data_IF_475833615922
#
_entry.id   IF_475833615922
#
_cell.length_a   1.000
_cell.length_b   1.000
_cell.length_c   1.000
_cell.angle_alpha   90.00
_cell.angle_beta   90.00
_cell.angle_gamma   90.00
#
_symmetry.space_group_name_H-M   'P 1'
#
loop_
_entity.id
_entity.type
_entity.pdbx_description
1 polymer ?
#
# COMPACT_ATOMS: atom_id res chain seq x y z
N UNK A 1 -9.80 -45.01 34.71
CA UNK A 1 -8.52 -45.38 34.37
C UNK A 1 -8.74 -43.88 33.21
N UNK A 2 -7.50 -43.05 33.18
CA UNK A 2 -6.73 -42.41 32.59
C UNK A 2 -5.74 -43.45 31.27
N UNK A 3 -5.69 -43.14 30.25
CA UNK A 3 -5.07 -43.43 29.24
C UNK A 3 -3.55 -42.19 29.23
N UNK A 4 -2.71 -42.73 29.87
CA UNK A 4 -1.27 -42.19 30.30
C UNK A 4 -0.05 -42.60 28.94
N UNK A 5 -0.79 -43.88 27.56
CA UNK A 5 -0.10 -43.60 26.59
C UNK A 5 -0.69 -43.30 25.49
N UNK A 6 -0.70 -41.80 24.69
CA UNK A 6 -1.33 -41.85 23.63
C UNK A 6 -1.89 -40.49 23.53
N UNK A 7 -1.21 -39.58 24.56
CA UNK A 7 -1.69 -38.34 23.45
C UNK A 7 -0.52 -37.65 22.22
N UNK A 8 -1.53 -38.25 21.51
CA UNK A 8 -0.85 -37.74 19.61
C UNK A 8 -0.20 -36.32 19.87
N UNK A 9 1.09 -36.46 19.14
CA UNK A 9 1.49 -35.20 18.75
C UNK A 9 0.72 -34.34 18.53
N UNK A 10 0.86 -32.88 18.79
CA UNK A 10 0.11 -31.67 18.81
C UNK A 10 0.48 -31.70 17.24
N UNK A 11 -0.72 -31.93 16.51
CA UNK A 11 -0.79 -31.54 15.05
C UNK A 11 -0.15 -30.56 14.70
N UNK A 12 0.96 -30.15 14.48
CA UNK A 12 1.85 -28.71 13.63
C UNK A 12 1.23 -27.98 12.99
N UNK A 13 0.77 -27.12 13.21
CA UNK A 13 0.12 -26.10 11.88
C UNK A 13 0.47 -26.76 10.90
N UNK A 14 0.13 -26.53 9.31
CA UNK A 14 -0.03 -27.03 8.45
C UNK A 14 1.49 -25.67 7.54
N UNK A 15 2.17 -25.86 7.37
CA UNK A 15 3.35 -25.20 6.94
C UNK A 15 2.54 -23.95 5.77
N UNK A 16 2.59 -22.91 6.67
CA UNK A 16 2.12 -21.84 5.69
C UNK A 16 3.10 -21.23 4.90
N UNK A 17 2.32 -20.55 4.07
CA UNK A 17 3.97 -20.05 2.85
C UNK A 17 4.63 -18.71 3.27
N UNK A 18 3.79 -17.75 4.33
CA UNK A 18 4.57 -16.87 5.17
C UNK A 18 5.80 -17.37 5.41
N UNK A 19 5.45 -18.38 6.16
CA UNK A 19 6.97 -18.93 7.09
C UNK A 19 7.88 -19.65 6.83
N UNK A 20 7.64 -20.46 5.04
CA UNK A 20 8.04 -21.20 4.61
C UNK A 20 9.16 -20.16 3.63
N UNK A 21 8.56 -18.65 3.05
CA UNK A 21 9.59 -17.60 2.45
C UNK A 21 10.31 -17.29 3.44
N UNK A 22 10.30 -16.86 4.99
CA UNK A 22 10.73 -16.14 6.07
C UNK A 22 12.32 -17.35 6.27
N UNK A 23 11.94 -18.84 6.45
CA UNK A 23 13.34 -19.48 6.45
C UNK A 23 13.89 -19.52 5.01
N UNK A 24 13.17 -19.47 3.99
CA UNK A 24 14.19 -19.63 2.76
C UNK A 24 14.81 -18.11 2.64
N UNK A 25 14.30 -17.01 2.95
CA UNK A 25 15.29 -15.76 3.31
C UNK A 25 16.00 -15.95 4.38
N UNK A 26 15.70 -16.39 5.64
CA UNK A 26 16.95 -16.65 6.17
C UNK A 26 18.28 -17.45 6.18
N UNK A 27 18.37 -18.11 5.12
CA UNK A 27 18.76 -18.92 4.85
C UNK A 27 19.76 -18.27 3.88
N UNK A 28 18.75 -17.86 3.03
CA UNK A 28 19.56 -16.76 1.81
C UNK A 28 20.37 -15.74 2.44
N UNK A 29 20.50 -15.28 3.81
CA UNK A 29 21.27 -14.32 4.63
C UNK A 29 22.38 -15.03 5.16
N UNK A 30 22.19 -15.86 5.59
CA UNK A 30 23.00 -16.67 6.06
C UNK A 30 24.00 -17.29 5.14
N UNK A 31 23.97 -17.55 3.83
CA UNK A 31 25.08 -17.89 2.41
C UNK A 31 25.40 -16.60 2.35
N UNK A 32 24.67 -15.16 1.87
CA UNK A 32 25.31 -14.00 2.05
C UNK A 32 26.17 -13.46 3.13
N UNK A 33 26.28 -13.94 4.07
CA UNK A 33 26.77 -13.53 5.26
C UNK A 33 28.37 -14.70 4.49
N UNK A 34 28.20 -15.24 4.54
CA UNK A 34 29.16 -16.58 3.83
C UNK A 34 30.83 -16.24 2.44
N UNK A 35 28.81 -15.69 1.92
CA UNK A 35 29.78 -14.61 0.53
C UNK A 35 30.81 -13.23 0.59
N UNK A 36 30.41 -12.40 1.80
CA UNK A 36 30.83 -11.83 2.29
C UNK A 36 32.31 -11.49 3.18
N UNK A 37 32.34 -12.80 4.01
CA UNK A 37 33.16 -13.30 4.58
C UNK A 37 34.79 -13.75 3.49
N UNK A 38 34.36 -14.24 2.54
CA UNK A 38 35.44 -15.09 1.77
C UNK A 38 35.44 -13.68 0.54
N UNK A 39 34.95 -12.63 0.26
CA UNK A 39 35.31 -11.55 -0.43
C UNK A 39 36.26 -10.35 0.58
N UNK A 40 36.42 -10.45 2.14
CA UNK A 40 37.26 -10.29 2.40
C UNK A 40 38.55 -10.70 2.57
N UNK A 41 38.79 -12.32 2.25
CA UNK A 41 39.99 -13.33 2.25
C UNK A 41 40.38 -13.00 0.84
N UNK A 42 39.39 -12.76 0.01
CA UNK A 42 39.37 -12.97 -1.71
C UNK A 42 40.65 -11.15 -1.66
N UNK A 43 40.19 -9.91 -1.11
CA UNK A 43 40.61 -8.65 -0.52
C UNK A 43 42.19 -9.20 -0.14
N UNK A 44 42.16 -9.42 0.46
CA UNK A 44 43.64 -9.94 1.55
C UNK A 44 44.74 -11.05 0.36
N UNK A 45 44.24 -11.78 -0.28
CA UNK A 45 45.12 -12.54 -1.02
C UNK A 45 45.69 -11.45 -2.47
N UNK A 46 44.85 -10.74 -2.86
CA UNK A 46 45.10 -9.61 -3.53
C UNK A 46 46.25 -8.87 -3.24
N UNK A 47 45.97 -8.25 -2.50
CA UNK A 47 46.67 -7.41 -1.59
C UNK A 47 48.07 -8.00 -1.45
N UNK A 48 47.91 -8.79 -1.02
CA UNK A 48 49.34 -9.79 -0.27
C UNK A 48 49.90 -10.39 -1.80
N UNK A 49 49.20 -10.61 -3.16
CA UNK A 49 49.77 -10.70 -4.28
C UNK A 49 50.49 -9.43 -4.98
N UNK A 50 49.37 -8.57 -4.84
CA UNK A 50 50.11 -7.39 -4.89
C UNK A 50 51.72 -7.26 -5.05
N UNK A 51 52.13 -7.27 -3.68
CA UNK A 51 53.32 -7.04 -2.68
C UNK A 51 54.51 -7.97 -3.13
N UNK A 52 54.04 -9.35 -4.08
CA UNK A 52 54.80 -10.30 -4.07
C UNK A 52 55.47 -9.90 -5.72
N UNK A 53 56.66 -9.87 -6.05
CA UNK A 53 57.64 -10.61 -7.37
C UNK A 53 56.67 -12.20 -8.04
N UNK A 54 56.97 -11.68 -9.09
CA UNK A 54 56.29 -13.04 -10.07
C UNK A 54 57.44 -14.44 -9.08
N UNK A 55 56.86 -15.79 -9.67
CA UNK A 55 57.13 -16.64 -8.62
C UNK A 55 56.45 -18.08 -7.92
N UNK A 56 57.16 -19.00 -7.84
CA UNK A 56 57.01 -20.06 -7.30
C UNK A 56 55.81 -19.39 -5.93
N UNK A 57 56.53 -18.76 -4.99
CA UNK A 57 55.43 -18.01 -3.81
C UNK A 57 54.14 -17.60 -4.15
N UNK A 58 54.27 -16.29 -5.05
CA UNK A 58 52.98 -15.66 -5.79
C UNK A 58 51.77 -16.78 -5.68
N UNK A 59 52.77 -17.67 -7.13
CA UNK A 59 51.64 -19.01 -7.74
C UNK A 59 50.98 -19.56 -6.33
N UNK A 60 51.22 -19.94 -5.50
CA UNK A 60 51.07 -20.56 -4.21
C UNK A 60 49.61 -19.92 -3.52
N UNK A 61 50.47 -18.94 -3.57
CA UNK A 61 49.33 -17.72 -2.90
C UNK A 61 48.00 -17.26 -4.32
N UNK A 62 48.20 -17.53 -5.14
CA UNK A 62 47.48 -17.26 -6.21
C UNK A 62 46.17 -18.62 -6.26
N UNK A 63 47.03 -19.73 -6.18
CA UNK A 63 45.76 -21.23 -6.16
C UNK A 63 45.37 -21.18 -4.59
N UNK A 64 45.72 -20.33 -3.79
CA UNK A 64 44.78 -20.11 -2.32
C UNK A 64 43.91 -19.77 -2.65
N UNK A 65 43.58 -18.61 -3.33
CA UNK A 65 43.21 -17.56 -3.69
C UNK A 65 42.03 -18.04 -4.89
N UNK A 66 42.40 -18.95 -6.03
CA UNK A 66 41.53 -19.92 -6.59
C UNK A 66 40.88 -20.33 -5.90
N UNK A 67 40.81 -21.45 -4.99
CA UNK A 67 40.19 -22.11 -4.46
C UNK A 67 38.94 -21.67 -3.02
N UNK A 68 39.17 -20.08 -2.75
CA UNK A 68 38.16 -19.53 -1.92
C UNK A 68 37.70 -18.97 -3.16
N UNK A 69 37.76 -18.11 -4.23
CA UNK A 69 36.94 -18.03 -5.50
C UNK A 69 36.08 -19.08 -5.53
N UNK A 70 36.73 -20.31 -5.84
CA UNK A 70 35.36 -21.04 -6.75
C UNK A 70 34.65 -21.38 -5.40
N UNK A 71 35.00 -21.79 -3.81
CA UNK A 71 33.94 -21.90 -2.87
C UNK A 71 32.94 -20.39 -2.51
N UNK A 72 33.23 -19.08 -2.81
CA UNK A 72 32.43 -18.30 -3.44
C UNK A 72 31.09 -18.18 -4.25
N UNK A 73 31.87 -18.54 -5.30
CA UNK A 73 31.00 -18.89 -6.46
C UNK A 73 30.04 -19.87 -6.58
N UNK A 74 30.40 -21.19 -5.64
CA UNK A 74 29.41 -21.90 -5.01
C UNK A 74 28.42 -21.44 -4.16
N UNK A 75 28.67 -20.54 -2.99
CA UNK A 75 27.69 -20.11 -2.41
C UNK A 75 26.98 -19.15 -3.10
N UNK A 76 27.30 -17.86 -4.39
CA UNK A 76 26.20 -16.97 -4.83
C UNK A 76 25.55 -17.94 -5.82
N UNK A 77 26.06 -19.08 -6.67
CA UNK A 77 24.70 -19.67 -6.64
C UNK A 77 23.82 -19.91 -6.43
N UNK A 78 24.05 -20.97 -4.87
CA UNK A 78 23.01 -21.29 -4.10
C UNK A 78 22.32 -19.64 -3.05
N UNK A 79 22.47 -19.08 -3.16
CA UNK A 79 21.81 -17.45 -2.62
C UNK A 79 21.15 -17.27 -4.00
N UNK A 80 21.70 -17.11 -5.33
CA UNK A 80 20.77 -16.63 -6.20
C UNK A 80 20.02 -18.25 -6.20
N UNK A 81 19.69 -19.25 -6.34
CA UNK A 81 18.88 -20.53 -6.44
C UNK A 81 17.97 -20.12 -4.95
N UNK A 82 18.19 -19.64 -4.16
CA UNK A 82 17.26 -19.80 -2.83
C UNK A 82 16.59 -17.89 -2.97
N UNK A 83 16.90 -17.06 -3.68
CA UNK A 83 16.26 -16.09 -3.75
C UNK A 83 15.32 -16.61 -4.88
N UNK A 84 15.35 -17.18 -6.20
CA UNK A 84 14.83 -17.32 -6.70
C UNK A 84 13.47 -18.17 -6.56
N UNK A 85 13.47 -19.57 -5.78
CA UNK A 85 13.00 -20.10 -4.86
C UNK A 85 12.16 -18.68 -3.52
N UNK A 86 12.25 -18.34 -2.95
CA UNK A 86 11.62 -16.88 -2.42
C UNK A 86 10.47 -16.29 -3.42
N UNK A 87 10.93 -15.30 -4.06
CA UNK A 87 9.98 -14.96 -5.38
C UNK A 87 9.18 -15.97 -5.57
N UNK A 88 9.43 -17.11 -6.50
CA UNK A 88 8.51 -17.92 -6.83
C UNK A 88 7.21 -18.13 -5.79
N UNK A 89 7.69 -18.36 -4.19
CA UNK A 89 6.58 -18.70 -3.33
C UNK A 89 5.94 -17.09 -2.99
N UNK A 90 6.67 -16.09 -3.06
CA UNK A 90 5.55 -14.51 -3.04
C UNK A 90 4.85 -14.83 -4.37
N UNK A 91 5.42 -14.85 -5.06
CA UNK A 91 4.26 -14.50 -6.51
C UNK A 91 2.76 -15.66 -6.22
N UNK A 92 3.51 -16.90 -5.77
CA UNK A 92 2.15 -17.90 -5.24
C UNK A 92 1.23 -17.14 -4.26
N UNK A 93 2.02 -16.52 -3.13
CA UNK A 93 1.41 -16.48 -1.63
C UNK A 93 0.36 -15.27 -2.34
N UNK A 94 0.94 -13.94 -3.24
CA UNK A 94 0.41 -13.10 -3.67
C UNK A 94 -0.98 -13.63 -4.11
N UNK A 95 -0.60 -14.56 -5.39
CA UNK A 95 -1.96 -14.92 -5.94
C UNK A 95 -3.43 -15.78 -5.06
N UNK A 96 -1.95 -16.41 -4.39
CA UNK A 96 -3.40 -17.33 -2.86
C UNK A 96 -3.99 -16.06 -2.46
N UNK A 97 -3.57 -15.09 -1.68
CA UNK A 97 -4.15 -14.01 -1.56
C UNK A 97 -5.40 -13.04 -2.39
N UNK A 98 -4.83 -12.88 -3.63
CA UNK A 98 -6.09 -12.55 -4.21
C UNK A 98 -7.11 -13.17 -4.56
N UNK A 99 -7.08 -14.40 -4.67
CA UNK A 99 -8.35 -15.35 -4.54
C UNK A 99 -8.62 -15.92 -3.17
N UNK A 100 -8.32 -15.54 -2.34
CA UNK A 100 -9.42 -15.52 -0.94
C UNK A 100 -9.81 -14.17 -0.95
N UNK A 101 -9.33 -13.12 -1.39
CA UNK A 101 -10.15 -11.96 -1.51
C UNK A 101 -11.41 -11.98 -2.54
N UNK A 102 -11.08 -12.57 -3.98
CA UNK A 102 -11.75 -12.52 -4.58
C UNK A 102 -13.26 -13.91 -4.12
N UNK A 103 -12.58 -14.77 -3.15
CA UNK A 103 -13.82 -15.73 -2.56
C UNK A 103 -14.59 -14.97 -1.81
N UNK A 104 -14.23 -14.05 -0.89
CA UNK A 104 -14.78 -13.37 -0.26
C UNK A 104 -15.77 -12.06 -0.28
N UNK A 105 -15.19 -11.78 -1.99
CA UNK A 105 -15.94 -11.23 -2.25
C UNK A 105 -17.32 -11.58 -3.16
N UNK A 106 -17.21 -12.98 -3.38
CA UNK A 106 -18.29 -13.86 -4.04
C UNK A 106 -19.46 -14.42 -2.55
N UNK A 107 -17.84 -14.21 -1.71
CA UNK A 107 -19.52 -14.80 -0.35
C UNK A 107 -20.15 -13.76 -0.25
N UNK A 108 -20.09 -12.11 0.12
CA UNK A 108 -20.67 -11.02 0.22
C UNK A 108 -21.77 -11.12 -0.82
N UNK A 109 -21.63 -11.05 -1.85
CA UNK A 109 -22.40 -11.07 -3.13
C UNK A 109 -23.37 -12.13 -3.13
N UNK A 110 -23.22 -13.22 -2.62
CA UNK A 110 -24.42 -14.36 -2.07
C UNK A 110 -24.96 -13.81 -1.08
N UNK A 111 -24.51 -13.28 -0.05
CA UNK A 111 -25.31 -12.84 1.03
C UNK A 111 -26.40 -12.05 0.56
N UNK A 112 -26.02 -10.73 0.09
CA UNK A 112 -26.80 -9.82 -0.50
C UNK A 112 -27.90 -10.02 -1.27
N UNK A 113 -27.36 -11.07 -2.09
CA UNK A 113 -28.56 -12.01 -3.32
C UNK A 113 -29.56 -12.21 -2.40
N UNK A 114 -29.25 -13.16 -1.26
CA UNK A 114 -30.02 -13.74 -0.25
C UNK A 114 -30.53 -12.93 0.32
N UNK A 115 -30.34 -11.64 1.07
CA UNK A 115 -31.58 -10.41 1.62
C UNK A 115 -32.11 -9.90 0.64
N UNK A 116 -31.55 -9.35 -0.94
CA UNK A 116 -32.69 -8.99 -2.12
C UNK A 116 -33.76 -10.20 -2.26
N UNK A 117 -33.23 -11.48 -2.01
CA UNK A 117 -34.52 -12.27 -2.22
C UNK A 117 -35.85 -11.86 -0.89
N UNK A 118 -35.00 -12.08 0.22
CA UNK A 118 -36.02 -11.88 1.18
C UNK A 118 -36.63 -10.55 1.32
N UNK A 119 -36.34 -9.79 1.33
CA UNK A 119 -36.89 -7.92 0.92
C UNK A 119 -37.87 -8.49 0.06
N UNK A 120 -37.71 -8.95 -1.34
CA UNK A 120 -38.26 -9.10 -2.49
C UNK A 120 -39.82 -9.65 -1.91
N UNK A 121 -39.65 -11.02 -1.09
CA UNK A 121 -40.88 -11.48 -1.03
C UNK A 121 -41.71 -10.37 -0.15
N UNK A 122 -41.20 -9.84 0.65
CA UNK A 122 -41.89 -8.79 1.62
C UNK A 122 -43.24 -7.82 0.52
N UNK A 123 -42.51 -7.27 -0.75
CA UNK A 123 -43.30 -6.89 -1.67
C UNK A 123 -44.46 -7.45 -2.13
N UNK A 124 -45.28 -7.27 -1.84
CA UNK A 124 -47.01 -7.55 -2.36
C UNK A 124 -46.79 -7.22 -3.80
N UNK A 125 -46.81 -7.90 -4.18
CA UNK A 125 -46.79 -7.28 -6.13
C UNK A 125 -48.57 -7.39 -6.04
N UNK A 126 -49.64 -7.26 -5.33
CA UNK A 126 -50.49 -6.98 -5.75
C UNK A 126 -50.91 -5.60 -4.90
N UNK A 127 -50.09 -5.12 -3.91
CA UNK A 127 -49.73 -3.53 -3.36
C UNK A 127 -48.84 -2.68 -4.52
N UNK A 128 -48.33 -3.46 -5.44
CA UNK A 128 -47.33 -2.81 -6.39
C UNK A 128 -48.68 -2.41 -7.62
N UNK A 129 -49.34 -3.40 -7.76
CA UNK A 129 -50.46 -2.96 -9.00
C UNK A 129 -51.70 -2.04 -8.57
N UNK A 130 -51.85 -1.52 -6.99
CA UNK A 130 -52.58 -0.88 -6.28
C UNK A 130 -52.05 0.64 -6.36
N UNK A 131 -51.07 0.52 -5.79
CA UNK A 131 -50.28 1.68 -6.20
C UNK A 131 -49.84 2.51 -7.76
N UNK A 132 -49.77 1.47 -8.86
CA UNK A 132 -49.08 1.86 -10.20
C UNK A 132 -50.77 2.05 -10.41
N UNK A 133 -51.69 1.76 -10.34
CA UNK A 133 -53.12 2.32 -10.56
C UNK A 133 -53.87 3.49 -10.03
N UNK A 134 -53.20 3.69 -8.30
CA UNK A 134 -53.15 4.97 -7.49
C UNK A 134 -52.04 6.08 -8.28
N UNK A 135 -51.04 5.57 -8.84
CA UNK A 135 -49.96 6.31 -9.48
C UNK A 135 -50.96 6.83 -10.81
N UNK A 136 -51.44 6.29 -11.58
CA UNK A 136 -52.05 6.57 -13.27
C UNK A 136 -53.11 7.22 -12.41
N UNK A 137 -54.10 7.12 -11.78
CA UNK A 137 -55.15 8.28 -11.59
C UNK A 137 -54.71 9.63 -10.93
N UNK A 138 -53.91 9.35 -9.85
CA UNK A 138 -52.52 10.09 -9.81
C UNK A 138 -51.98 11.40 -10.74
N UNK A 139 -51.42 10.71 -11.80
CA UNK A 139 -51.28 11.43 -12.87
C UNK A 139 -51.98 11.70 -13.75
N UNK A 140 -53.12 11.18 -13.65
CA UNK A 140 -54.49 11.61 -14.81
C UNK A 140 -55.02 12.86 -13.78
N UNK A 141 -55.05 12.79 -12.62
CA UNK A 141 -55.59 14.01 -11.33
C UNK A 141 -54.77 15.03 -12.07
N UNK A 142 -53.40 14.69 -11.89
CA UNK A 142 -52.35 16.18 -12.24
C UNK A 142 -52.52 16.44 -13.47
N UNK A 143 -53.13 15.83 -14.75
CA UNK A 143 -52.93 16.37 -15.58
C UNK A 143 -54.39 16.53 -15.89
N UNK A 144 -55.23 16.45 -15.54
CA UNK A 144 -56.81 16.59 -15.12
C UNK A 144 -56.50 18.42 -14.65
N UNK A 145 -56.00 18.32 -13.41
CA UNK A 145 -55.67 19.18 -12.22
C UNK A 145 -54.64 20.64 -13.36
N UNK A 146 -53.54 20.07 -14.31
CA UNK A 146 -52.94 21.24 -15.24
C UNK A 146 -53.98 22.00 -16.32
N UNK A 147 -54.90 20.45 -16.86
CA UNK A 147 -55.98 21.52 -17.42
C UNK A 147 -56.84 22.04 -17.00
N UNK A 148 -57.25 21.85 -15.93
CA UNK A 148 -58.60 22.76 -15.35
C UNK A 148 -57.85 24.00 -14.43
N UNK A 149 -57.17 23.94 -14.26
CA UNK A 149 -55.71 25.17 -14.40
C UNK A 149 -55.64 25.96 -15.21
N UNK A 150 -55.77 25.63 -16.03
CA UNK A 150 -56.40 26.62 -17.73
C UNK A 150 -55.14 27.35 -18.48
N UNK A 151 -53.80 26.44 -17.90
CA UNK A 151 -52.56 27.23 -18.10
C UNK A 151 -51.56 26.49 -19.03
N UNK A 152 -51.51 27.01 -20.35
CA UNK A 152 -50.26 26.41 -21.37
C UNK A 152 -49.13 27.19 -20.44
N UNK A 153 -48.37 26.17 -19.52
CA UNK A 153 -46.67 26.57 -19.62
C UNK A 153 -46.03 26.11 -20.83
N UNK A 154 -46.20 26.81 -22.04
CA UNK A 154 -44.70 26.87 -22.95
C UNK A 154 -43.40 26.69 -21.27
N UNK A 155 -42.56 25.89 -22.18
CA UNK A 155 -41.24 25.93 -21.38
C UNK A 155 -40.99 27.04 -21.68
N UNK A 156 -40.07 28.21 -21.00
CA UNK A 156 -39.52 28.80 -20.95
C UNK A 156 -38.64 28.73 -22.27
N UNK A 157 -38.31 29.57 -23.20
CA UNK A 157 -37.61 29.49 -24.45
C UNK A 157 -36.19 29.61 -23.32
N UNK A 158 -35.54 28.57 -22.84
CA UNK A 158 -34.05 28.39 -22.43
C UNK A 158 -33.39 29.13 -23.41
N UNK A 159 -32.86 30.72 -23.06
CA UNK A 159 -31.58 31.12 -23.88
C UNK A 159 -30.15 30.42 -24.21
N UNK A 160 -29.93 29.95 -24.87
CA UNK A 160 -29.23 28.92 -25.50
C UNK A 160 -27.72 29.55 -24.62
N UNK A 161 -27.52 30.90 -25.01
CA UNK A 161 -26.55 31.97 -25.04
C UNK A 161 -26.40 31.97 -23.59
N UNK A 162 -27.36 32.31 -22.44
CA UNK A 162 -27.43 32.00 -21.18
C UNK A 162 -26.71 30.71 -20.48
N UNK A 163 -27.05 29.74 -21.04
CA UNK A 163 -26.34 28.60 -20.80
C UNK A 163 -24.88 28.38 -21.37
N UNK A 164 -24.58 28.74 -22.28
CA UNK A 164 -22.77 28.73 -22.86
C UNK A 164 -22.16 29.52 -21.85
N UNK A 165 -22.83 30.70 -20.97
CA UNK A 165 -21.92 31.34 -20.50
C UNK A 165 -21.87 30.66 -18.80
N UNK A 166 -22.95 30.27 -18.45
CA UNK A 166 -22.83 29.56 -17.32
C UNK A 166 -22.19 27.91 -17.72
N UNK A 167 -21.79 27.60 -18.74
CA UNK A 167 -20.91 26.29 -18.91
C UNK A 167 -19.32 26.86 -19.08
N UNK A 168 -19.15 28.04 -19.88
CA UNK A 168 -18.03 28.44 -19.81
C UNK A 168 -17.49 29.35 -18.68
N UNK A 169 -18.40 29.63 -17.25
CA UNK A 169 -17.91 30.31 -15.65
C UNK A 169 -17.28 28.83 -15.40
N UNK A 170 -18.05 27.63 -15.57
CA UNK A 170 -17.83 26.11 -15.13
C UNK A 170 -16.74 25.58 -15.51
N UNK A 171 -16.13 25.71 -17.20
CA UNK A 171 -14.77 25.57 -17.27
C UNK A 171 -14.02 26.20 -16.69
N UNK A 172 -14.05 27.39 -16.27
CA UNK A 172 -13.02 28.62 -16.07
C UNK A 172 -13.20 28.33 -14.45
N UNK A 173 -14.07 27.57 -13.61
CA UNK A 173 -13.30 27.10 -12.35
C UNK A 173 -13.35 25.93 -11.93
N UNK A 174 -13.29 25.16 -13.25
CA UNK A 174 -12.05 24.10 -12.99
C UNK A 174 -10.56 24.42 -13.36
N UNK A 175 -10.56 25.34 -14.18
CA UNK A 175 -9.31 25.75 -14.55
C UNK A 175 -8.86 26.75 -13.53
N UNK A 176 -9.37 27.57 -13.41
CA UNK A 176 -9.11 28.44 -12.14
C UNK A 176 -8.51 27.52 -10.58
N UNK A 177 -9.12 26.70 -10.57
CA UNK A 177 -8.45 25.94 -9.24
C UNK A 177 -7.01 25.07 -9.34
N UNK A 178 -6.26 25.39 -10.42
CA UNK A 178 -5.34 24.62 -11.02
C UNK A 178 -3.80 25.88 -10.84
N UNK A 179 -4.11 27.10 -9.89
CA UNK A 179 -3.71 27.98 -9.16
C UNK A 179 -2.66 27.02 -7.89
N UNK A 180 -2.06 26.08 -8.43
CA UNK A 180 -1.09 25.06 -7.55
C UNK A 180 -0.39 25.44 -6.49
N UNK A 181 -0.81 27.04 -6.06
CA UNK A 181 -0.14 27.59 -5.14
C UNK A 181 -0.67 26.96 -3.44
N UNK A 182 -1.27 25.96 -3.42
CA UNK A 182 -1.29 25.28 -2.16
C UNK A 182 -0.56 23.84 -2.26
N UNK A 183 0.12 23.85 -3.29
CA UNK A 183 1.41 22.66 -3.05
C UNK A 183 2.42 23.36 -2.29
N UNK A 184 2.93 24.30 -2.64
CA UNK A 184 4.16 25.03 -2.77
C UNK A 184 4.48 25.64 -1.37
N UNK A 185 3.39 25.92 -0.64
CA UNK A 185 3.08 26.56 0.92
C UNK A 185 3.53 25.50 1.63
N UNK A 186 2.88 24.20 1.44
CA UNK A 186 3.60 22.82 1.93
C UNK A 186 4.62 22.46 2.28
N UNK A 187 5.63 23.07 1.38
CA UNK A 187 7.10 22.93 1.27
C UNK A 187 7.74 23.85 1.92
N UNK A 188 7.07 24.58 2.28
CA UNK A 188 8.14 25.69 2.57
C UNK A 188 7.72 25.72 4.62
N UNK A 189 6.72 24.82 5.05
CA UNK A 189 6.69 24.67 6.20
C UNK A 189 8.00 24.80 7.55
N UNK A 190 8.51 25.49 8.12
CA UNK A 190 9.49 25.09 9.05
C UNK A 190 9.29 23.48 9.61
N UNK A 191 10.26 22.78 9.53
CA UNK A 191 10.93 21.44 10.03
C UNK A 191 10.15 21.73 11.13
N UNK A 192 9.32 20.66 11.91
CA UNK A 192 9.28 20.04 13.59
C UNK A 192 10.50 20.37 13.97
N UNK A 193 10.32 20.84 15.28
CA UNK A 193 12.04 20.31 15.85
C UNK A 193 12.07 18.67 16.69
N UNK A 194 13.06 18.44 16.39
CA UNK A 194 13.58 17.02 16.51
C UNK A 194 14.04 17.27 17.73
N UNK A 195 13.66 17.72 19.01
CA UNK A 195 14.36 17.42 20.91
C UNK A 195 12.91 17.35 21.09
N UNK A 196 13.41 16.62 22.43
CA UNK A 196 12.59 16.47 23.81
C UNK A 196 11.95 17.50 24.34
N UNK A 197 10.88 17.61 25.14
CA UNK A 197 10.45 18.75 25.67
C UNK A 197 11.05 18.83 26.75
N UNK A 198 11.28 20.31 27.11
CA UNK A 198 12.41 20.26 28.50
C UNK A 198 13.64 21.30 28.41
N UNK A 199 14.20 21.41 26.86
CA UNK A 199 15.86 21.69 26.45
C UNK A 199 16.33 22.89 26.35
N UNK A 200 16.56 23.50 26.80
CA UNK A 200 17.35 24.72 26.40
C UNK A 200 17.39 24.94 25.15
N UNK A 201 16.86 26.08 24.34
CA UNK A 201 17.04 26.67 22.85
C UNK A 201 17.82 27.66 22.62
N UNK A 202 18.96 27.99 22.01
CA UNK A 202 18.97 29.31 20.94
C UNK A 202 18.69 29.68 19.87
N UNK A 203 17.87 30.94 19.70
CA UNK A 203 18.20 31.21 18.04
C UNK A 203 18.78 31.12 17.08
N UNK A 204 18.78 31.04 15.74
CA UNK A 204 20.33 31.28 14.95
C UNK A 204 20.86 32.24 15.35
N UNK A 205 20.76 33.09 15.82
CA UNK A 205 21.77 34.05 16.28
C UNK A 205 22.71 33.99 18.04
N UNK A 206 22.20 32.54 18.22
CA UNK A 206 22.57 31.96 19.23
C UNK A 206 22.41 32.90 20.80
N UNK A 207 21.16 33.35 20.61
CA UNK A 207 20.16 33.85 21.71
C UNK A 207 19.76 32.83 22.60
N UNK A 208 19.46 32.75 23.81
CA UNK A 208 18.76 31.56 24.54
C UNK A 208 17.53 32.06 24.48
N UNK A 209 16.45 31.57 24.14
CA UNK A 209 14.97 31.60 23.81
C UNK A 209 14.75 30.37 24.62
N UNK A 210 12.89 31.09 25.16
CA UNK A 210 11.77 30.01 25.94
C UNK A 210 10.99 29.69 24.78
N UNK A 211 10.43 28.14 25.36
CA UNK A 211 9.18 27.57 25.26
C UNK A 211 8.58 28.38 23.57
N UNK A 212 8.28 29.35 23.83
CA UNK A 212 7.96 30.36 22.73
C UNK A 212 8.37 30.45 22.02
N UNK A 213 9.87 30.60 21.76
CA UNK A 213 10.71 31.01 20.87
C UNK A 213 10.76 32.62 21.06
N UNK A 214 10.61 33.31 22.17
CA UNK A 214 11.09 34.49 22.47
C UNK A 214 12.30 34.72 23.01
N UNK A 215 13.02 35.55 23.14
CA UNK A 215 14.52 36.27 23.49
C UNK A 215 14.33 35.96 25.36
N UNK A 216 15.05 35.37 26.04
CA UNK A 216 14.77 35.68 27.45
C UNK A 216 15.68 36.65 28.05
N UNK A 217 15.01 37.75 28.27
CA UNK A 217 15.64 38.68 28.53
C UNK A 217 16.12 38.92 29.80
N UNK A 218 17.58 39.46 30.42
CA UNK A 218 17.79 38.74 32.04
C UNK A 218 17.39 39.84 33.06
N UNK A 219 16.64 39.19 33.74
CA UNK A 219 15.86 40.11 35.03
C UNK A 219 17.33 40.71 35.86
N UNK A 220 17.20 41.99 35.58
CA UNK A 220 18.07 43.01 36.73
C UNK A 220 17.70 42.86 38.06
#
# INVERSE_FOLDING_TARGET
>A
MNRIFGRGKPQQPAPNMSDMILKVDERGDSIEKKISKLDVELKKYKDQMAKMREGPAKNAVKQKALRVLKQKKMYEQQAGNLRQQSFNMEQANYATQTLKDTQSTVKAMQMGLKEMKKEFKKINIDQVEDIQDEMTDMLEQADEVQEALGRSYGTPDIDEDELEAELEALGDEMLGDEDSSYLDDAIKAPSAPDREPGAESVNVDGVAVDEFGLPKIPAS
#
